data_IF_607208632479
#
_entry.id   IF_607208632479
#
_cell.length_a   1.000
_cell.length_b   1.000
_cell.length_c   1.000
_cell.angle_alpha   90.00
_cell.angle_beta   90.00
_cell.angle_gamma   90.00
#
_symmetry.space_group_name_H-M   'P 1'
#
loop_
_entity.id
_entity.type
_entity.pdbx_description
1 polymer ?
#
# COMPACT_ATOMS: atom_id res chain seq x y z
N UNK A 1 11.57 28.17 12.75
CA UNK A 1 10.65 27.45 12.54
C UNK A 1 10.46 26.13 13.13
N UNK A 2 9.81 25.91 14.11
CA UNK A 2 9.65 24.30 14.67
C UNK A 2 9.73 23.26 14.22
N UNK A 3 10.79 22.76 14.34
CA UNK A 3 10.75 21.43 13.54
C UNK A 3 10.50 20.15 13.86
N UNK A 4 9.36 20.13 14.85
CA UNK A 4 9.28 18.81 15.34
C UNK A 4 8.59 18.14 14.80
N UNK A 5 8.87 16.65 14.59
CA UNK A 5 8.84 15.77 13.98
C UNK A 5 8.56 14.49 14.89
N UNK A 6 8.28 14.53 15.51
CA UNK A 6 8.12 12.78 16.45
C UNK A 6 7.80 11.92 16.23
N UNK A 7 6.68 11.53 14.88
CA UNK A 7 6.64 10.64 14.09
C UNK A 7 7.76 9.82 13.74
N UNK A 8 7.94 10.68 12.67
CA UNK A 8 9.67 10.49 11.79
C UNK A 8 10.80 9.87 13.12
N UNK A 9 10.84 10.45 13.96
CA UNK A 9 11.77 10.82 14.79
C UNK A 9 11.61 8.92 15.44
N UNK A 10 10.32 8.92 16.02
CA UNK A 10 9.85 7.37 16.88
C UNK A 10 10.52 6.06 15.36
N UNK A 11 10.11 6.57 14.34
CA UNK A 11 10.05 5.48 13.21
C UNK A 11 11.71 5.28 12.85
N UNK A 12 12.46 6.74 13.37
CA UNK A 12 13.77 6.10 13.24
C UNK A 12 14.22 5.37 14.16
N UNK A 13 13.92 5.76 15.41
CA UNK A 13 14.34 4.83 16.48
C UNK A 13 14.24 3.39 17.02
N UNK A 14 12.74 3.10 16.14
CA UNK A 14 12.33 1.47 16.12
C UNK A 14 12.67 0.78 14.58
N UNK A 15 13.57 1.46 14.30
CA UNK A 15 13.70 1.08 13.13
C UNK A 15 13.12 0.48 11.43
N UNK A 16 11.72 1.34 11.76
CA UNK A 16 10.89 1.12 11.01
C UNK A 16 11.10 2.55 9.76
N UNK A 17 11.87 3.29 9.61
CA UNK A 17 12.24 4.73 9.10
C UNK A 17 12.67 3.60 7.98
N UNK A 18 11.62 4.07 6.52
CA UNK A 18 12.19 3.23 5.44
C UNK A 18 13.26 4.68 4.88
N UNK A 19 14.45 4.38 4.25
CA UNK A 19 15.14 4.85 3.43
C UNK A 19 14.97 5.74 2.37
N UNK A 20 13.84 5.54 1.96
CA UNK A 20 13.18 5.95 0.52
C UNK A 20 12.79 7.39 1.07
N UNK A 21 12.25 7.68 2.60
CA UNK A 21 11.84 8.69 2.43
C UNK A 21 12.66 10.04 3.20
N UNK A 22 13.78 9.38 3.31
CA UNK A 22 14.66 10.80 3.64
C UNK A 22 15.04 11.50 2.56
N UNK A 23 15.09 11.51 1.47
CA UNK A 23 14.86 12.79 0.43
C UNK A 23 14.23 13.37 0.70
N UNK A 24 12.99 13.27 1.12
CA UNK A 24 11.49 14.48 1.10
C UNK A 24 11.68 14.61 2.64
N UNK A 25 12.63 14.20 3.83
CA UNK A 25 12.44 14.60 4.89
C UNK A 25 13.62 15.51 4.85
N UNK A 26 14.32 15.52 4.46
CA UNK A 26 15.80 16.40 4.11
C UNK A 26 15.16 17.81 3.52
N UNK A 27 14.38 17.26 2.49
CA UNK A 27 13.60 18.94 1.59
C UNK A 27 12.86 19.27 2.48
N UNK A 28 11.75 19.05 3.25
CA UNK A 28 10.69 19.43 3.76
C UNK A 28 10.21 18.57 5.22
N UNK A 29 11.19 18.61 6.37
CA UNK A 29 10.84 17.51 7.65
C UNK A 29 9.48 17.83 7.97
N UNK A 30 8.86 18.97 8.20
CA UNK A 30 7.60 19.49 8.77
C UNK A 30 6.24 19.17 8.08
N UNK A 31 6.69 19.50 6.54
CA UNK A 31 5.88 18.26 5.70
C UNK A 31 5.66 16.86 5.39
N UNK A 32 6.84 16.37 5.52
CA UNK A 32 6.98 14.65 6.00
C UNK A 32 6.40 14.12 7.11
N UNK A 33 6.75 14.79 8.25
CA UNK A 33 5.71 14.72 9.66
C UNK A 33 4.21 14.41 9.29
N UNK A 34 3.93 15.91 8.77
CA UNK A 34 2.46 15.62 8.43
C UNK A 34 1.93 14.31 7.48
N UNK A 35 2.25 14.40 6.69
CA UNK A 35 2.46 13.29 5.38
C UNK A 35 2.51 12.31 6.20
N UNK A 36 3.32 11.78 6.86
CA UNK A 36 3.31 10.55 7.53
C UNK A 36 2.82 10.55 8.90
N UNK A 37 2.08 11.53 9.55
CA UNK A 37 1.12 11.06 10.34
C UNK A 37 -0.27 11.12 9.54
N UNK A 38 -0.59 11.68 8.49
CA UNK A 38 -2.31 11.03 7.93
C UNK A 38 -2.00 9.93 7.21
N UNK A 39 -0.78 9.46 6.80
CA UNK A 39 -0.41 7.82 6.19
C UNK A 39 -0.50 6.66 7.27
N UNK A 40 0.04 6.97 8.10
CA UNK A 40 0.47 6.03 9.60
C UNK A 40 -0.42 6.08 10.40
N UNK A 41 -1.53 7.27 10.60
CA UNK A 41 -2.11 6.92 12.03
C UNK A 41 -3.13 5.77 12.16
N UNK A 42 -3.82 6.12 10.57
CA UNK A 42 -5.14 4.58 10.75
C UNK A 42 -4.19 3.40 10.71
N UNK A 43 -3.00 2.98 10.46
CA UNK A 43 -2.62 1.79 10.80
C UNK A 43 -1.59 1.58 11.96
N UNK A 44 -1.78 2.46 12.99
CA UNK A 44 -0.78 2.43 14.04
C UNK A 44 -1.69 2.36 15.15
N UNK A 45 -3.07 3.30 15.15
CA UNK A 45 -4.51 2.86 15.57
C UNK A 45 -4.76 2.23 16.71
N UNK A 46 -4.03 1.04 15.82
CA UNK A 46 -4.62 -0.71 17.13
C UNK A 46 -6.01 -1.33 16.57
N UNK A 47 -6.91 -0.48 15.81
CA UNK A 47 -8.25 -0.94 15.58
C UNK A 47 -7.98 -2.23 14.60
N UNK A 48 -6.67 -2.26 13.50
CA UNK A 48 -6.63 -3.91 12.96
C UNK A 48 -5.08 -4.29 13.90
N UNK A 49 -5.31 -5.68 13.66
CA UNK A 49 -3.68 -6.25 14.09
C UNK A 49 -2.89 -5.62 13.02
N UNK A 50 -1.13 -5.92 13.48
CA UNK A 50 -0.49 -5.13 12.74
C UNK A 50 -0.50 -5.95 11.43
N UNK A 51 -0.46 -7.72 11.39
CA UNK A 51 -0.36 -8.53 10.69
C UNK A 51 -1.68 -8.20 9.62
N UNK A 52 -2.36 -7.82 9.85
CA UNK A 52 -3.72 -7.44 8.87
C UNK A 52 -3.49 -6.61 8.02
N UNK A 53 -2.61 -5.12 8.73
CA UNK A 53 -2.11 -3.65 8.32
C UNK A 53 -0.98 -4.18 7.14
N UNK A 54 -0.39 -5.13 7.34
CA UNK A 54 1.11 -5.56 6.49
C UNK A 54 0.34 -6.50 5.34
N UNK A 55 -0.57 -7.41 5.27
CA UNK A 55 -1.50 -7.97 4.66
C UNK A 55 -2.44 -6.29 3.42
N UNK A 56 -3.10 -5.55 4.12
CA UNK A 56 -3.59 -4.21 3.32
C UNK A 56 -2.65 -3.68 2.56
N UNK A 57 -1.19 -3.55 2.81
CA UNK A 57 0.20 -2.74 2.36
C UNK A 57 0.49 -3.57 1.16
N UNK A 58 0.65 -5.16 1.89
CA UNK A 58 1.16 -5.67 0.27
C UNK A 58 0.33 -5.69 -1.05
N UNK A 59 -1.13 -5.44 -0.47
CA UNK A 59 -2.19 -5.65 -1.54
C UNK A 59 -1.98 -4.72 -2.32
N UNK A 60 -2.05 -3.48 -1.90
CA UNK A 60 -1.67 -2.15 -2.55
C UNK A 60 -0.28 -1.92 -3.31
N UNK A 61 0.63 -2.44 -2.50
CA UNK A 61 2.09 -2.23 -3.56
C UNK A 61 2.22 -2.82 -4.59
N UNK A 62 1.68 -4.42 -4.71
CA UNK A 62 1.91 -5.22 -5.26
C UNK A 62 0.56 -5.25 -6.43
N UNK A 63 -0.74 -4.17 -6.51
CA UNK A 63 -1.45 -4.14 -7.29
C UNK A 63 -0.91 -3.94 -8.56
N UNK A 64 -1.50 -4.50 -9.82
CA UNK A 64 -1.26 -4.35 -11.30
C UNK A 64 -1.23 -2.67 -11.59
N UNK A 65 -2.03 -1.86 -10.75
CA UNK A 65 -2.04 -0.18 -10.60
C UNK A 65 -1.03 0.84 -10.00
N UNK A 66 -0.78 -0.33 -9.13
CA UNK A 66 0.62 0.15 -8.73
C UNK A 66 2.00 -0.20 -8.59
N UNK A 67 2.23 -1.29 -8.81
CA UNK A 67 3.27 -2.06 -8.79
C UNK A 67 4.54 -1.89 -7.82
N UNK A 68 4.55 -1.51 -6.67
CA UNK A 68 5.48 -0.68 -5.77
C UNK A 68 6.79 -1.63 -5.37
N UNK A 69 7.90 -2.19 -5.92
CA UNK A 69 8.28 -3.30 -5.36
C UNK A 69 8.64 -3.11 -4.34
N UNK A 70 9.53 -2.03 -3.98
CA UNK A 70 10.35 -1.40 -3.02
C UNK A 70 9.23 -1.83 -1.67
N UNK A 71 8.28 -1.36 -1.55
CA UNK A 71 7.11 -1.94 -0.47
C UNK A 71 6.80 -3.07 -0.24
N UNK A 72 6.60 -3.38 -1.40
CA UNK A 72 6.25 -5.22 -1.91
C UNK A 72 6.48 -5.82 -0.56
N UNK A 73 8.63 -5.65 -0.97
CA UNK A 73 9.32 -6.24 -0.03
C UNK A 73 9.41 -6.21 1.41
N UNK A 74 9.26 -4.67 1.77
CA UNK A 74 9.54 -4.44 3.30
C UNK A 74 8.31 -5.41 3.67
N UNK A 75 6.84 -4.65 3.36
CA UNK A 75 5.48 -5.55 4.22
C UNK A 75 5.81 -7.14 3.73
N UNK A 76 5.92 -7.96 3.01
CA UNK A 76 6.05 -9.17 3.22
C UNK A 76 6.99 -9.40 4.27
N UNK A 77 8.39 -8.79 4.39
CA UNK A 77 9.44 -9.05 5.21
C UNK A 77 8.49 -8.87 7.07
N UNK A 78 7.68 -7.55 6.68
CA UNK A 78 7.26 -7.23 8.60
C UNK A 78 6.35 -8.13 8.64
N UNK A 79 5.55 -8.83 7.40
CA UNK A 79 4.34 -9.88 8.12
C UNK A 79 4.75 -10.96 7.84
N UNK A 80 6.04 -11.48 7.86
CA UNK A 80 6.66 -12.42 8.64
C UNK A 80 7.19 -12.68 9.80
N UNK A 81 7.47 -11.34 10.27
CA UNK A 81 8.31 -10.99 11.77
C UNK A 81 7.42 -11.34 12.45
N UNK A 82 6.00 -10.90 12.21
CA UNK A 82 4.86 -11.29 12.97
C UNK A 82 4.10 -12.54 12.73
N UNK A 83 4.55 -12.73 12.04
CA UNK A 83 4.16 -14.83 12.19
C UNK A 83 2.90 -15.19 11.10
N UNK A 84 3.30 -14.15 9.67
CA UNK A 84 2.39 -14.48 8.92
C UNK A 84 2.96 -16.08 7.84
N UNK A 85 2.41 -17.09 7.39
CA UNK A 85 2.69 -17.71 7.14
C UNK A 85 2.69 -17.62 5.01
N UNK A 86 3.57 -18.08 4.91
CA UNK A 86 3.73 -18.19 3.35
C UNK A 86 2.37 -18.26 2.08
N UNK A 87 1.54 -18.66 2.69
CA UNK A 87 0.28 -19.27 2.25
C UNK A 87 -0.32 -17.89 2.36
N UNK A 88 -0.37 -17.26 3.79
CA UNK A 88 -1.06 -16.06 3.57
C UNK A 88 -0.70 -15.01 2.26
N UNK A 89 0.25 -14.69 2.92
CA UNK A 89 1.00 -14.23 1.51
C UNK A 89 0.81 -14.17 0.49
N UNK A 90 0.61 -15.53 0.05
CA UNK A 90 0.58 -16.28 -1.39
C UNK A 90 -1.33 -15.52 -1.67
N UNK A 91 -1.60 -15.95 -0.44
CA UNK A 91 -3.52 -15.58 -1.04
C UNK A 91 -4.04 -14.25 -1.10
N UNK A 92 -3.28 -13.01 -0.21
CA UNK A 92 -3.03 -11.86 -0.60
C UNK A 92 -2.63 -11.64 -2.09
N UNK A 93 -1.61 -11.99 -2.73
CA UNK A 93 -1.31 -11.76 -4.11
C UNK A 93 -2.17 -12.81 -4.95
N UNK A 94 -2.80 -13.39 -4.79
CA UNK A 94 -4.01 -14.03 -5.66
C UNK A 94 -5.16 -13.30 -5.35
N UNK A 95 -5.80 -12.44 -4.31
CA UNK A 95 -6.73 -11.95 -4.65
C UNK A 95 -6.30 -10.27 -5.26
N UNK A 96 -5.35 -10.26 -5.00
CA UNK A 96 -4.65 -8.90 -5.73
C UNK A 96 -4.32 -9.04 -7.12
N UNK A 97 -4.76 -10.27 -7.70
CA UNK A 97 -4.19 -10.42 -9.11
C UNK A 97 -5.73 -10.76 -9.90
N UNK A 98 -6.58 -10.74 -9.16
CA UNK A 98 -8.16 -10.40 -9.78
C UNK A 98 -8.34 -9.03 -10.22
N UNK A 99 -7.35 -7.67 -9.83
CA UNK A 99 -7.82 -6.80 -10.25
C UNK A 99 -7.94 -6.24 -11.80
N UNK A 100 -7.62 -7.32 -12.82
CA UNK A 100 -7.36 -7.13 -14.06
C UNK A 100 -9.20 -7.39 -14.34
N UNK A 101 -9.64 -8.51 -13.91
CA UNK A 101 -10.82 -8.50 -14.54
C UNK A 101 -11.99 -7.03 -14.66
N UNK A 102 -11.64 -5.76 -14.07
CA UNK A 102 -12.45 -4.65 -14.16
C UNK A 102 -12.36 -4.21 -15.34
N UNK A 103 -11.60 -4.97 -16.40
CA UNK A 103 -11.17 -4.57 -17.97
C UNK A 103 -12.70 -5.35 -18.53
N UNK A 104 -12.95 -6.19 -18.07
CA UNK A 104 -13.82 -7.11 -18.54
C UNK A 104 -15.22 -6.47 -18.51
N UNK A 105 -15.24 -6.19 -17.02
CA UNK A 105 -16.27 -5.57 -16.38
C UNK A 105 -17.00 -4.33 -17.07
N UNK A 106 -16.23 -3.85 -17.25
CA UNK A 106 -16.35 -1.92 -18.16
C UNK A 106 -15.96 -2.90 -19.73
N UNK A 107 -15.35 -3.53 -20.05
CA UNK A 107 -15.55 -3.50 -21.50
C UNK A 107 -16.42 -4.37 -22.31
N UNK A 108 -17.11 -5.64 -21.77
CA UNK A 108 -18.22 -6.32 -21.96
C UNK A 108 -19.58 -5.75 -22.83
N UNK A 109 -19.85 -4.82 -21.59
CA UNK A 109 -20.82 -3.69 -21.71
C UNK A 109 -20.73 -2.80 -22.56
N UNK A 110 -19.68 -2.13 -22.91
CA UNK A 110 -19.15 -1.45 -23.99
C UNK A 110 -19.36 -2.06 -25.36
N UNK A 111 -19.01 -3.26 -25.30
CA UNK A 111 -18.57 -4.16 -26.74
C UNK A 111 -19.98 -4.57 -27.06
N UNK A 112 -21.03 -4.69 -26.28
CA UNK A 112 -22.72 -4.89 -26.44
C UNK A 112 -23.01 -3.84 -26.84
N UNK A 113 -22.72 -2.49 -26.46
CA UNK A 113 -23.68 -0.90 -26.80
C UNK A 113 -23.07 -0.87 -28.36
N UNK A 114 -21.91 -1.32 -28.62
CA UNK A 114 -21.53 -1.08 -30.33
C UNK A 114 -22.05 -1.57 -30.83
N UNK A 115 -22.09 -3.07 -30.80
CA UNK A 115 -22.46 -3.92 -32.02
C UNK A 115 -24.17 -4.00 -31.80
N UNK A 116 -25.06 -3.37 -30.93
CA UNK A 116 -26.42 -2.97 -31.21
C UNK A 116 -26.19 -1.31 -31.90
N UNK A 117 -25.60 -0.95 -31.48
CA UNK A 117 -25.26 0.01 -32.15
C UNK A 117 -24.99 0.07 -34.18
N UNK A 118 -24.33 -0.69 -34.20
CA UNK A 118 -23.89 -1.17 -36.28
C UNK A 118 -25.01 -2.21 -36.28
N UNK A 119 -25.85 -2.56 -35.93
CA UNK A 119 -26.76 -3.31 -36.16
C UNK A 119 -28.21 -2.44 -36.76
N UNK A 120 -27.95 -1.48 -36.57
CA UNK A 120 -28.97 -0.47 -37.00
C UNK A 120 -28.48 0.34 -38.22
#
# INVERSE_FOLDING_TARGET
MDNHTPLCDHLRATGEWNPNWTPFAELDPVWTEKFMAMGLRPMIAGVLDPKTVEFIAIAVDASCTHMYEPGVRRHIRKALELGATKEEITAVLQLTSVLGIHTMSLGAPILQEELAARSK
#
